data_IF_796698571348
#
_entry.id   IF_796698571348
#
_cell.length_a   1.000
_cell.length_b   1.000
_cell.length_c   1.000
_cell.angle_alpha   90.00
_cell.angle_beta   90.00
_cell.angle_gamma   90.00
#
_symmetry.space_group_name_H-M   'P 1'
#
loop_
_entity.id
_entity.type
_entity.pdbx_description
1 polymer ?
#
# COMPACT_ATOMS: atom_id res chain seq x y z
N UNK A 1 7.07 -12.70 -1.02
CA UNK A 1 5.95 -12.36 -0.03
C UNK A 1 6.23 -11.62 0.88
N UNK A 2 7.29 -11.77 1.88
CA UNK A 2 8.09 -10.54 2.70
C UNK A 2 8.97 -9.61 1.60
N UNK A 3 9.40 -10.17 0.96
CA UNK A 3 10.16 -9.31 -0.16
C UNK A 3 9.22 -7.80 -0.59
N UNK A 4 8.30 -8.31 -0.68
CA UNK A 4 7.09 -7.09 -1.67
C UNK A 4 6.18 -6.34 -0.78
N UNK A 5 6.02 -6.75 0.30
CA UNK A 5 5.74 -5.67 1.21
C UNK A 5 6.94 -5.03 1.83
N UNK A 6 7.80 -5.14 2.24
CA UNK A 6 9.11 -4.66 2.51
C UNK A 6 9.35 -3.56 1.31
N UNK A 7 9.08 -4.11 0.32
CA UNK A 7 9.48 -3.18 -0.95
C UNK A 7 8.40 -1.77 -1.12
N UNK A 8 7.14 -2.40 -1.21
CA UNK A 8 5.99 -1.42 -1.09
C UNK A 8 6.19 -0.10 -0.05
N UNK A 9 6.53 -0.91 1.31
CA UNK A 9 7.13 0.24 2.03
C UNK A 9 8.73 1.15 2.11
N UNK A 10 9.33 0.60 1.80
CA UNK A 10 10.89 1.20 1.03
C UNK A 10 10.01 2.34 0.33
N UNK A 11 9.44 1.67 -0.91
CA UNK A 11 8.96 2.90 -1.96
C UNK A 11 8.54 4.15 -1.08
N UNK A 12 7.91 3.58 -0.35
CA UNK A 12 6.67 4.93 0.72
C UNK A 12 7.75 5.69 0.93
N UNK A 13 8.53 5.40 1.68
CA UNK A 13 9.34 6.01 2.59
C UNK A 13 10.30 7.03 1.51
N UNK A 14 11.26 6.28 0.30
CA UNK A 14 11.23 7.11 -0.18
C UNK A 14 10.42 8.24 -0.83
N UNK A 15 8.92 8.47 -1.10
CA UNK A 15 8.10 9.03 -1.60
C UNK A 15 7.98 10.16 -0.17
N UNK A 16 8.95 9.91 1.03
CA UNK A 16 8.35 10.97 2.07
C UNK A 16 7.09 10.71 2.71
N UNK A 17 6.48 9.77 2.56
CA UNK A 17 5.20 9.21 3.00
C UNK A 17 5.58 9.44 4.65
N UNK A 18 4.25 9.99 4.89
CA UNK A 18 4.19 9.59 6.45
C UNK A 18 4.41 8.60 7.02
N UNK A 19 5.04 8.15 8.37
CA UNK A 19 5.16 7.32 8.78
C UNK A 19 3.62 5.90 8.95
N UNK A 20 3.11 6.85 8.86
CA UNK A 20 1.50 5.83 9.13
C UNK A 20 1.41 5.16 7.68
N UNK A 21 1.56 6.01 6.81
CA UNK A 21 1.34 5.38 5.39
C UNK A 21 2.42 4.48 5.00
N UNK A 22 3.48 4.49 5.22
CA UNK A 22 4.71 3.41 5.28
C UNK A 22 4.26 1.89 6.31
N UNK A 23 3.62 1.83 7.45
CA UNK A 23 3.35 1.16 8.25
C UNK A 23 1.65 0.47 7.19
N UNK A 24 1.47 0.93 6.70
CA UNK A 24 -0.14 0.40 5.91
C UNK A 24 0.54 -0.44 4.65
N UNK A 25 1.72 0.50 4.09
CA UNK A 25 2.43 -0.51 2.87
C UNK A 25 3.10 -1.87 3.38
N UNK A 26 3.26 -1.77 5.00
CA UNK A 26 4.10 -3.28 4.97
C UNK A 26 2.88 -4.02 5.11
N UNK A 27 1.59 -3.24 5.69
CA UNK A 27 0.27 -4.87 6.13
C UNK A 27 -0.79 -4.44 4.93
N UNK A 28 -0.62 -3.90 3.78
CA UNK A 28 -1.60 -3.61 3.17
C UNK A 28 -2.71 -4.94 2.69
N UNK A 29 -1.92 -6.07 3.13
CA UNK A 29 -2.42 -7.37 2.43
C UNK A 29 -2.95 -8.49 3.54
N UNK A 30 -2.66 -7.16 4.83
CA UNK A 30 -3.32 -7.85 6.13
C UNK A 30 -5.29 -8.93 6.60
N UNK A 31 -6.06 -8.09 5.59
CA UNK A 31 -7.12 -8.85 5.49
C UNK A 31 -6.85 -9.97 4.57
N UNK A 32 -6.35 -9.95 3.78
CA UNK A 32 -6.26 -10.57 2.20
C UNK A 32 -6.99 -9.43 1.25
N UNK A 33 -6.58 -9.54 -0.16
CA UNK A 33 -6.94 -8.87 -1.15
C UNK A 33 -7.63 -9.48 -2.16
N UNK A 34 -7.84 -8.54 -3.16
CA UNK A 34 -8.42 -9.31 -4.72
C UNK A 34 -7.16 -10.06 -5.13
N UNK A 35 -6.18 -9.59 -5.12
CA UNK A 35 -4.69 -10.16 -5.62
C UNK A 35 -4.10 -11.19 -4.99
N UNK A 36 -4.15 -11.30 -3.57
CA UNK A 36 -3.59 -11.91 -2.88
C UNK A 36 -4.65 -12.29 -1.44
N UNK A 37 -5.14 -13.77 -1.74
CA UNK A 37 -5.96 -14.63 -1.08
C UNK A 37 -5.49 -14.64 -0.17
N UNK A 38 -4.51 -14.94 0.74
CA UNK A 38 -4.06 -14.87 2.17
C UNK A 38 -3.92 -14.13 3.12
N UNK A 39 -4.43 -14.03 4.13
CA UNK A 39 -4.65 -13.23 5.37
C UNK A 39 -4.07 -13.92 6.65
N UNK A 40 -3.55 -12.49 7.27
CA UNK A 40 -2.98 -12.76 8.69
C UNK A 40 -3.88 -12.78 9.79
N UNK A 41 -4.58 -11.63 9.53
CA UNK A 41 -6.39 -11.49 10.26
C UNK A 41 -7.15 -11.49 9.62
N UNK A 42 -8.50 -12.06 10.19
CA UNK A 42 -10.06 -11.72 9.26
C UNK A 42 -10.51 -10.77 10.39
N UNK A 43 -11.70 -10.35 9.04
CA UNK A 43 -12.71 -9.00 9.68
C UNK A 43 -13.13 -9.30 10.67
N UNK A 44 -13.12 -10.26 11.55
CA UNK A 44 -13.80 -10.24 12.83
C UNK A 44 -11.97 -9.73 13.96
N UNK A 45 -11.31 -9.46 13.25
CA UNK A 45 -10.39 -9.55 14.58
C UNK A 45 -9.55 -7.83 14.19
N UNK A 46 -10.50 -7.05 13.50
CA UNK A 46 -10.36 -5.69 13.35
C UNK A 46 -9.72 -4.86 14.72
N UNK A 47 -10.62 -5.44 15.63
CA UNK A 47 -10.44 -4.80 16.63
C UNK A 47 -9.21 -4.98 17.65
N UNK A 48 -8.60 -5.86 17.58
CA UNK A 48 -7.25 -6.28 17.39
C UNK A 48 -6.33 -5.25 16.53
N UNK A 49 -6.16 -5.52 15.86
CA UNK A 49 -5.61 -4.44 14.29
C UNK A 49 -5.67 -2.88 14.84
N UNK A 50 -7.01 -2.30 15.41
CA UNK A 50 -6.93 -1.30 15.47
C UNK A 50 -5.78 -1.13 17.08
N UNK A 51 -5.70 -1.45 17.87
CA UNK A 51 -5.42 -1.80 19.31
C UNK A 51 -3.41 -1.66 19.47
N UNK A 52 -3.29 -2.69 18.19
CA UNK A 52 -1.57 -2.36 17.31
C UNK A 52 -1.49 -1.42 16.59
N UNK A 53 -1.85 -0.53 15.88
CA UNK A 53 -1.54 0.25 14.69
C UNK A 53 -2.43 1.45 14.61
N UNK A 54 -3.17 1.62 15.44
CA UNK A 54 -4.38 2.93 15.45
C UNK A 54 -5.21 2.51 14.58
N UNK A 55 -6.37 3.11 15.15
CA UNK A 55 -7.34 3.35 14.28
C UNK A 55 -7.62 3.84 13.00
N UNK A 56 -6.71 5.07 12.99
CA UNK A 56 -6.55 5.65 11.10
C UNK A 56 -6.24 4.59 10.60
N UNK A 57 -4.44 3.97 10.65
CA UNK A 57 -3.96 3.22 9.86
C UNK A 57 -5.17 1.94 9.48
N UNK A 58 -5.35 1.23 10.42
CA UNK A 58 -6.60 -0.04 10.24
C UNK A 58 -7.50 0.20 9.69
N UNK A 59 -8.20 1.60 9.76
CA UNK A 59 -9.10 2.12 8.73
C UNK A 59 -8.43 2.04 6.98
N UNK A 60 -7.28 2.67 6.84
CA UNK A 60 -6.93 2.96 5.57
C UNK A 60 -6.31 1.46 4.93
N UNK A 61 -6.18 0.10 5.89
CA UNK A 61 -5.59 -1.42 5.54
C UNK A 61 -7.24 -1.80 5.07
N UNK A 62 -7.86 -1.70 5.78
CA UNK A 62 -9.26 -1.94 5.68
C UNK A 62 -10.14 -1.48 4.25
N UNK A 63 -10.08 -0.63 4.10
CA UNK A 63 -10.45 0.50 2.76
C UNK A 63 -9.52 -0.45 1.42
N UNK A 64 -8.29 -0.22 1.75
CA UNK A 64 -7.34 -1.13 0.54
C UNK A 64 -7.83 -2.22 0.33
N UNK A 65 -7.65 -3.42 1.67
CA UNK A 65 -8.41 -4.53 1.42
C UNK A 65 -9.44 -4.97 0.86
N UNK A 66 -10.39 -4.48 1.16
CA UNK A 66 -11.84 -4.04 0.49
C UNK A 66 -12.40 -3.37 -0.75
N UNK A 67 -12.01 -2.65 -1.31
CA UNK A 67 -12.15 -2.15 -2.58
C UNK A 67 -11.23 -2.91 -3.44
N UNK A 68 -12.16 -3.10 -4.48
CA UNK A 68 -11.65 -4.12 -5.96
C UNK A 68 -10.88 -2.97 -6.43
N UNK A 69 -9.48 -4.27 -6.13
CA UNK A 69 -7.95 -3.43 -6.85
C UNK A 69 -8.49 -3.36 -8.33
N UNK A 70 -8.88 -4.07 -8.99
CA UNK A 70 -9.42 -4.31 -10.56
C UNK A 70 -10.41 -3.21 -10.96
N UNK A 71 -11.32 -2.71 -10.02
CA UNK A 71 -12.04 -1.55 -10.28
C UNK A 71 -11.20 -0.45 -9.84
N UNK A 72 -10.49 -0.23 -8.82
CA UNK A 72 -9.54 1.07 -9.36
C UNK A 72 -8.36 1.22 -9.92
N UNK A 73 -8.11 0.39 -10.58
CA UNK A 73 -7.12 0.55 -12.19
C UNK A 73 -7.72 0.76 -13.07
N UNK A 74 -8.94 0.41 -12.94
CA UNK A 74 -9.99 0.48 -14.51
C UNK A 74 -10.24 1.83 -14.16
N UNK A 75 -10.88 2.56 -13.55
CA UNK A 75 -11.38 4.12 -13.29
C UNK A 75 -9.72 4.71 -13.07
N UNK A 76 -8.62 4.36 -12.86
CA UNK A 76 -7.39 4.99 -12.88
C UNK A 76 -6.96 5.11 -14.53
N UNK A 77 -7.00 4.24 -15.12
CA UNK A 77 -6.98 3.93 -16.25
C UNK A 77 -7.72 5.14 -17.57
N UNK A 78 -9.24 5.02 -17.02
CA UNK A 78 -10.25 5.68 -17.64
C UNK A 78 -9.78 7.01 -17.84
N UNK A 79 -9.30 7.55 -16.13
CA UNK A 79 -8.93 9.39 -16.13
C UNK A 79 -7.66 9.60 -16.54
N UNK A 80 -6.90 8.70 -16.84
CA UNK A 80 -5.36 8.89 -17.75
C UNK A 80 -5.79 9.30 -19.45
N UNK A 81 -6.73 8.05 -19.34
CA UNK A 81 -6.89 8.29 -21.16
C UNK A 81 -7.93 9.60 -21.62
N UNK A 82 -9.02 10.12 -20.09
CA UNK A 82 -9.51 11.24 -20.20
C UNK A 82 -8.67 12.78 -20.20
N UNK A 83 -6.96 12.53 -19.98
CA UNK A 83 -6.64 13.49 -19.99
C UNK A 83 -5.96 14.01 -18.25
N UNK A 84 -6.07 13.03 -17.23
CA UNK A 84 -6.36 13.11 -16.11
C UNK A 84 -4.63 13.11 -15.97
N UNK A 85 -3.78 13.50 -15.31
CA UNK A 85 -2.47 13.68 -15.58
C UNK A 85 -1.89 13.24 -13.83
N UNK A 86 -1.67 11.81 -14.10
CA UNK A 86 -1.27 11.30 -12.51
C UNK A 86 0.17 11.97 -12.07
N UNK A 87 0.32 12.50 -10.77
CA UNK A 87 1.37 13.06 -9.52
C UNK A 87 2.84 12.17 -10.71
N UNK A 88 3.76 12.77 -11.02
CA UNK A 88 4.77 12.35 -11.20
C UNK A 88 5.84 11.66 -10.19
N UNK A 89 5.21 12.18 -9.05
CA UNK A 89 6.04 12.19 -7.77
C UNK A 89 5.12 10.84 -7.53
N UNK A 90 4.55 10.22 -7.71
CA UNK A 90 3.89 8.79 -7.49
C UNK A 90 4.30 8.08 -8.16
N UNK A 91 5.20 8.26 -9.55
CA UNK A 91 5.13 7.45 -10.02
C UNK A 91 6.55 7.35 -10.67
N UNK A 92 7.78 7.92 -9.86
CA UNK A 92 9.19 7.96 -10.14
C UNK A 92 9.28 6.81 -8.87
N UNK A 93 9.74 5.93 -9.03
CA UNK A 93 10.35 4.64 -8.24
C UNK A 93 12.00 5.60 -8.46
N UNK A 94 12.42 5.39 -6.60
CA UNK A 94 13.71 6.38 -6.61
C UNK A 94 14.61 5.03 -6.96
N UNK A 95 15.53 5.45 -7.81
CA UNK A 95 16.43 4.45 -8.26
C UNK A 95 17.77 4.21 -6.87
N UNK A 96 17.20 3.49 -5.81
CA UNK A 96 18.54 3.27 -4.50
C UNK A 96 19.47 2.49 -5.52
N UNK A 97 20.70 3.05 -6.30
CA UNK A 97 22.02 2.21 -6.27
C UNK A 97 22.30 1.96 -5.36
N UNK A 98 22.74 0.69 -4.57
CA UNK A 98 23.88 1.27 -3.10
C UNK A 98 25.41 1.65 -4.19
N UNK A 99 25.31 2.60 -3.88
CA UNK A 99 27.08 2.83 -3.66
C UNK A 99 27.68 1.98 -2.31
N UNK A 100 28.35 1.00 -3.28
CA UNK A 100 29.26 -0.12 -2.67
C UNK A 100 30.19 0.94 -2.05
N UNK A 101 30.66 1.04 -1.01
CA UNK A 101 32.15 2.04 -0.36
C UNK A 101 33.04 0.96 -0.14
N UNK A 102 33.73 1.06 -0.97
CA UNK A 102 35.34 0.51 -1.11
C UNK A 102 35.68 0.31 -0.27
#
# INVERSE_FOLDING_TARGET
>A
FTEHIVGVANLLQQWKQPPTICVAGLLHSLYSTEMFPWHVFSFAERGRVRELVGVHVEGLLFLYCTVSQSGVYRELRRCAANGYVLPKEGLCVPTSRPTRRS
#
